data_IF_807586928305
#
_entry.id   IF_807586928305
#
_cell.length_a   1.000
_cell.length_b   1.000
_cell.length_c   1.000
_cell.angle_alpha   90.00
_cell.angle_beta   90.00
_cell.angle_gamma   90.00
#
_symmetry.space_group_name_H-M   'P 1'
#
loop_
_entity.id
_entity.type
_entity.pdbx_description
1 polymer ?
#
# COMPACT_ATOMS: atom_id res chain seq x y z
N UNK A 1 16.49 -24.38 -3.73
CA UNK A 1 15.14 -25.09 -4.77
C UNK A 1 15.40 -24.45 -6.02
N UNK A 2 16.29 -23.96 -6.98
CA UNK A 2 17.03 -24.44 -7.92
C UNK A 2 15.44 -23.52 -8.85
N UNK A 3 14.54 -22.76 -8.49
CA UNK A 3 13.42 -21.75 -8.90
C UNK A 3 14.16 -20.36 -9.35
N UNK A 4 13.64 -19.91 -10.58
CA UNK A 4 13.53 -18.00 -10.97
C UNK A 4 11.85 -17.64 -10.38
N UNK A 5 12.34 -17.87 -9.04
CA UNK A 5 10.95 -17.12 -8.07
C UNK A 5 11.05 -15.79 -8.17
N UNK A 6 10.00 -15.03 -9.09
CA UNK A 6 10.37 -13.51 -9.25
C UNK A 6 9.34 -12.68 -7.55
N UNK A 7 10.50 -12.10 -6.90
CA UNK A 7 10.27 -11.16 -5.53
C UNK A 7 9.43 -10.11 -6.17
N UNK A 8 9.00 -9.36 -5.35
CA UNK A 8 7.46 -8.23 -5.72
C UNK A 8 8.46 -8.05 -3.92
N UNK A 9 8.87 -6.72 -4.20
CA UNK A 9 9.06 -5.74 -3.11
C UNK A 9 8.11 -4.65 -2.72
N UNK A 10 7.16 -5.10 -1.85
CA UNK A 10 6.01 -3.95 -1.65
C UNK A 10 6.51 -3.54 0.03
N UNK A 11 6.07 -1.85 -0.57
CA UNK A 11 6.31 -0.65 0.26
C UNK A 11 5.00 -0.24 0.80
N UNK A 12 4.70 -0.37 2.57
CA UNK A 12 3.52 -0.19 3.07
C UNK A 12 3.67 0.91 3.28
N UNK A 13 4.63 2.17 3.42
CA UNK A 13 5.07 3.30 4.20
C UNK A 13 3.72 4.46 3.50
N UNK A 14 2.61 4.21 2.33
CA UNK A 14 1.97 5.45 2.11
C UNK A 14 1.03 5.38 3.12
N UNK A 15 0.33 6.67 3.86
CA UNK A 15 0.38 6.71 4.99
C UNK A 15 0.09 6.37 6.34
N UNK A 16 1.59 5.43 6.16
CA UNK A 16 2.16 4.96 7.26
C UNK A 16 2.38 6.46 8.99
N UNK A 17 1.97 6.09 9.50
CA UNK A 17 1.84 6.97 10.78
C UNK A 17 3.16 6.74 11.57
N UNK A 18 3.92 5.63 11.76
CA UNK A 18 4.65 5.30 12.46
C UNK A 18 5.73 3.85 12.26
N UNK A 19 6.94 4.38 12.69
CA UNK A 19 7.84 3.07 12.42
C UNK A 19 8.63 2.81 14.12
N UNK A 20 9.32 1.57 13.52
CA UNK A 20 9.46 0.59 14.99
C UNK A 20 10.53 0.96 15.57
N UNK A 21 11.64 1.47 14.85
CA UNK A 21 13.05 2.13 15.23
C UNK A 21 13.65 3.13 14.52
N UNK A 22 14.10 3.66 15.03
CA UNK A 22 15.15 4.48 14.13
C UNK A 22 16.81 4.71 14.39
N UNK A 23 16.70 3.23 14.30
CA UNK A 23 18.28 3.26 14.01
C UNK A 23 18.81 3.22 12.85
N UNK A 24 17.78 3.11 11.74
CA UNK A 24 18.37 3.21 10.33
C UNK A 24 18.04 4.69 10.18
N UNK A 25 19.44 5.11 9.73
CA UNK A 25 19.44 7.23 9.77
C UNK A 25 18.99 7.15 8.83
N UNK A 26 18.61 6.61 7.58
CA UNK A 26 17.96 6.93 6.36
C UNK A 26 16.35 6.92 6.68
N UNK A 27 16.18 6.59 7.84
CA UNK A 27 14.36 6.84 8.19
C UNK A 27 14.20 8.19 8.91
N UNK A 28 15.36 8.71 9.81
CA UNK A 28 15.49 9.90 10.48
C UNK A 28 14.98 11.23 10.11
N UNK A 29 14.99 11.32 8.57
CA UNK A 29 14.10 12.86 7.93
C UNK A 29 12.82 12.71 8.51
N UNK A 30 11.93 11.46 8.39
CA UNK A 30 10.98 11.28 8.56
C UNK A 30 10.19 11.05 9.95
N UNK A 31 11.22 11.24 10.66
CA UNK A 31 10.28 10.70 12.35
C UNK A 31 10.21 12.04 12.50
N UNK A 32 8.91 11.94 13.57
CA UNK A 32 8.24 13.41 14.24
C UNK A 32 9.19 13.33 15.52
N UNK A 33 8.90 14.68 16.00
CA UNK A 33 9.54 14.91 17.37
C UNK A 33 9.23 16.16 17.54
N UNK A 34 8.81 15.92 18.86
CA UNK A 34 8.20 16.98 19.77
C UNK A 34 9.43 18.25 19.88
N UNK A 35 8.95 19.45 19.40
CA UNK A 35 9.46 20.36 19.28
C UNK A 35 9.55 21.51 20.42
N UNK A 36 8.39 20.96 21.32
CA UNK A 36 8.37 21.85 22.79
C UNK A 36 8.87 20.71 24.31
N UNK A 37 9.02 21.23 25.04
CA UNK A 37 9.83 20.55 26.38
C UNK A 37 7.81 20.17 26.78
N UNK A 38 7.25 19.04 26.41
CA UNK A 38 6.07 18.58 27.03
C UNK A 38 6.30 17.04 27.80
N UNK A 39 5.49 16.66 28.72
CA UNK A 39 5.11 15.50 28.85
C UNK A 39 5.06 14.20 27.81
N UNK A 40 5.35 13.42 28.11
CA UNK A 40 5.39 12.08 27.16
C UNK A 40 4.37 12.39 26.79
N UNK A 41 3.94 11.58 25.33
CA UNK A 41 2.86 10.88 24.54
C UNK A 41 2.45 9.81 25.67
N UNK A 42 2.82 9.08 26.60
CA UNK A 42 2.26 7.67 27.15
C UNK A 42 1.94 8.36 28.59
N UNK A 43 2.63 9.53 29.45
CA UNK A 43 1.67 10.29 30.34
C UNK A 43 0.65 10.77 29.75
N UNK A 44 0.51 11.79 28.69
CA UNK A 44 -0.45 12.18 28.41
C UNK A 44 -1.62 11.48 28.28
N UNK A 45 -1.66 10.33 27.64
CA UNK A 45 -2.40 9.15 27.56
C UNK A 45 -3.12 8.27 29.03
N UNK A 46 -2.03 8.39 29.66
CA UNK A 46 -2.58 7.75 31.00
C UNK A 46 -3.34 8.36 31.83
N UNK A 47 -2.79 9.76 31.77
CA UNK A 47 -3.54 11.23 32.24
C UNK A 47 -4.95 11.25 31.68
N UNK A 48 -4.96 11.04 30.40
CA UNK A 48 -6.28 10.94 29.65
C UNK A 48 -7.66 10.07 30.16
N UNK A 49 -6.90 8.86 30.29
CA UNK A 49 -7.62 8.06 30.39
C UNK A 49 -8.10 7.93 32.37
N UNK A 50 -7.53 8.56 33.34
CA UNK A 50 -7.96 9.06 34.39
C UNK A 50 -9.35 9.78 34.50
N UNK A 51 -8.95 10.75 33.26
CA UNK A 51 -9.45 12.15 33.36
C UNK A 51 -11.17 11.68 31.87
N UNK A 52 -11.13 10.00 32.05
CA UNK A 52 -12.21 9.35 30.90
C UNK A 52 -12.23 10.19 29.48
N UNK A 53 -11.06 10.93 28.99
CA UNK A 53 -10.62 11.38 27.76
C UNK A 53 -10.51 10.32 26.71
N UNK A 54 -11.31 10.61 25.19
CA UNK A 54 -11.00 9.63 24.60
C UNK A 54 -9.58 9.78 23.72
N UNK A 55 -9.21 8.40 23.76
CA UNK A 55 -7.48 8.40 22.94
C UNK A 55 -7.40 9.44 21.80
N UNK A 56 -8.44 9.39 21.12
CA UNK A 56 -8.42 10.27 19.78
C UNK A 56 -7.96 11.88 20.08
N UNK A 57 -8.44 12.28 20.66
CA UNK A 57 -9.10 13.24 21.60
C UNK A 57 -7.47 13.66 22.35
N UNK A 58 -7.10 12.97 23.06
CA UNK A 58 -5.19 13.02 23.66
C UNK A 58 -4.71 13.30 22.83
N UNK A 59 -4.64 12.44 21.56
CA UNK A 59 -3.61 12.21 20.56
C UNK A 59 -3.36 13.62 19.84
N UNK A 60 -4.58 14.18 19.51
CA UNK A 60 -4.44 15.30 18.65
C UNK A 60 -3.95 16.69 19.25
N UNK A 61 -4.77 16.80 20.99
CA UNK A 61 -4.03 17.69 21.52
C UNK A 61 -2.81 17.50 21.88
N UNK A 62 -2.30 16.09 22.04
CA UNK A 62 -0.88 16.72 22.58
C UNK A 62 0.00 16.70 21.31
N UNK A 63 -0.46 16.02 20.06
CA UNK A 63 0.32 16.36 18.84
C UNK A 63 0.09 17.70 18.55
N UNK A 64 -0.54 18.27 18.82
CA UNK A 64 -0.70 20.30 18.87
C UNK A 64 0.20 20.62 19.94
N UNK A 65 0.36 20.26 21.29
CA UNK A 65 0.79 20.84 22.50
C UNK A 65 2.49 20.42 22.16
N UNK A 66 2.83 19.59 21.66
CA UNK A 66 4.32 18.92 21.36
C UNK A 66 4.97 20.09 19.89
N UNK A 67 3.84 20.50 18.97
CA UNK A 67 3.88 20.78 18.05
C UNK A 67 4.73 19.97 17.13
N UNK A 68 4.39 19.01 16.84
CA UNK A 68 5.16 17.64 16.08
C UNK A 68 5.82 18.42 14.60
N UNK A 69 7.41 17.58 14.56
CA UNK A 69 7.70 18.15 13.30
C UNK A 69 8.96 17.37 13.00
N UNK A 70 9.19 16.97 11.83
CA UNK A 70 11.17 16.76 11.34
C UNK A 70 11.64 17.36 12.32
N UNK A 71 12.99 16.64 12.14
CA UNK A 71 13.99 18.00 12.78
C UNK A 71 14.17 19.41 11.62
N UNK A 72 14.08 18.73 10.14
CA UNK A 72 14.18 19.55 9.56
C UNK A 72 13.08 20.90 9.27
N UNK A 73 12.09 20.59 9.75
CA UNK A 73 11.01 21.45 9.90
C UNK A 73 10.84 22.20 11.03
N UNK A 74 11.75 21.58 12.15
CA UNK A 74 11.78 22.60 13.26
C UNK A 74 13.16 23.36 12.93
N UNK A 75 14.23 22.95 12.79
CA UNK A 75 15.44 23.73 11.98
C UNK A 75 14.82 25.16 11.39
N UNK A 76 14.08 24.34 10.38
CA UNK A 76 13.41 25.47 9.48
C UNK A 76 12.91 26.74 10.35
N UNK A 77 11.77 25.74 11.05
CA UNK A 77 10.91 27.16 11.90
C UNK A 77 11.70 27.83 13.02
N UNK A 78 13.36 27.57 12.83
CA UNK A 78 14.01 28.30 14.14
C UNK A 78 14.84 28.98 13.80
N UNK A 79 15.51 28.72 12.52
CA UNK A 79 16.51 29.40 11.63
C UNK A 79 16.14 30.66 10.61
N UNK A 80 16.65 31.22 10.30
CA UNK A 80 16.54 32.23 9.27
C UNK A 80 16.89 31.91 8.56
N UNK A 81 16.25 32.16 6.88
CA UNK A 81 15.84 31.22 5.32
C UNK A 81 17.80 31.27 5.26
N UNK A 82 18.26 32.31 5.52
CA UNK A 82 19.76 31.39 4.95
C UNK A 82 20.44 30.92 5.68
N UNK A 83 20.10 30.73 6.56
CA UNK A 83 21.05 29.76 7.78
C UNK A 83 20.11 28.09 6.93
N UNK A 84 18.62 28.09 6.84
CA UNK A 84 18.26 26.92 6.43
C UNK A 84 18.82 26.68 5.09
N UNK A 85 18.71 27.38 4.42
CA UNK A 85 19.58 26.95 2.73
C UNK A 85 21.20 26.06 3.18
N UNK A 86 22.16 27.08 4.40
CA UNK A 86 22.94 26.65 4.45
C UNK A 86 23.08 25.05 4.95
N UNK A 87 21.81 24.80 5.90
CA UNK A 87 21.43 23.68 6.43
C UNK A 87 20.98 22.95 5.48
N UNK A 88 20.22 22.66 4.79
CA UNK A 88 19.92 21.84 3.69
C UNK A 88 21.16 21.37 2.88
N UNK A 89 21.69 22.24 2.18
CA UNK A 89 22.80 21.91 1.46
C UNK A 89 23.94 21.45 1.79
N UNK A 90 23.71 20.58 3.42
CA UNK A 90 25.01 20.02 4.23
C UNK A 90 24.00 18.72 4.01
N UNK A 91 22.80 18.66 4.49
CA UNK A 91 22.05 17.53 4.69
C UNK A 91 21.35 16.67 3.18
N UNK A 92 20.75 17.86 2.32
CA UNK A 92 20.36 16.67 1.57
C UNK A 92 20.95 15.80 0.09
N UNK A 93 20.44 14.49 -0.06
CA UNK A 93 20.78 13.76 -1.05
C UNK A 93 21.80 12.96 0.27
N UNK A 94 21.82 13.34 1.26
CA UNK A 94 22.83 12.16 1.90
C UNK A 94 22.25 11.43 3.33
N UNK A 95 23.05 10.31 3.84
CA UNK A 95 22.18 10.28 4.75
C UNK A 95 23.04 10.47 6.03
N UNK A 96 22.58 11.00 6.55
CA UNK A 96 22.92 12.12 7.81
C UNK A 96 21.83 11.55 8.99
N UNK A 97 22.74 11.31 10.01
CA UNK A 97 22.18 10.97 11.61
C UNK A 97 21.45 12.08 12.23
N UNK A 98 20.82 11.94 12.71
CA UNK A 98 20.22 12.81 13.96
C UNK A 98 20.95 14.04 14.72
N UNK A 99 22.18 13.06 15.12
CA UNK A 99 23.22 13.63 15.97
C UNK A 99 23.65 14.47 15.01
N UNK A 100 24.44 14.01 13.46
CA UNK A 100 24.95 14.72 12.91
C UNK A 100 24.20 16.11 12.40
N UNK A 101 23.14 15.98 12.12
CA UNK A 101 21.73 17.17 12.25
C UNK A 101 21.96 17.74 12.80
N UNK A 102 21.44 17.81 13.92
CA UNK A 102 21.96 18.67 15.20
C UNK A 102 23.04 19.52 15.20
N UNK A 103 24.36 18.82 15.07
CA UNK A 103 25.67 19.51 14.96
C UNK A 103 25.93 20.61 13.72
N UNK A 104 25.36 20.36 12.77
CA UNK A 104 25.33 21.39 11.29
C UNK A 104 24.18 22.41 11.75
N UNK A 105 22.77 21.93 12.15
CA UNK A 105 22.03 22.82 12.51
C UNK A 105 23.04 23.73 13.32
N UNK A 106 23.39 23.28 14.45
CA UNK A 106 23.83 24.26 16.10
C UNK A 106 25.07 24.75 15.08
N UNK A 107 26.15 24.26 13.24
CA UNK A 107 26.92 25.08 13.45
C UNK A 107 26.47 26.48 12.77
N UNK A 108 25.54 26.37 11.90
CA UNK A 108 25.04 27.61 11.12
C UNK A 108 23.75 28.41 11.69
N UNK A 109 23.40 28.27 12.32
CA UNK A 109 22.28 28.56 13.80
C UNK A 109 22.88 29.35 14.50
N UNK A 110 24.00 28.63 15.00
CA UNK A 110 24.59 29.18 16.70
C UNK A 110 23.89 28.30 17.85
N UNK A 111 22.68 27.70 17.93
CA UNK A 111 21.44 27.74 19.02
C UNK A 111 21.69 26.04 18.81
N UNK A 112 21.54 25.61 19.69
CA UNK A 112 20.75 23.92 19.93
C UNK A 112 19.42 23.85 20.15
N UNK A 113 18.92 23.18 18.57
CA UNK A 113 17.50 23.23 18.24
C UNK A 113 16.39 21.86 19.58
N UNK A 114 15.90 22.38 20.21
CA UNK A 114 14.76 21.32 20.77
C UNK A 114 14.11 20.58 20.35
N UNK A 115 14.54 19.49 20.34
CA UNK A 115 13.57 18.03 19.18
C UNK A 115 13.88 17.18 20.32
N UNK A 116 12.91 16.43 20.26
CA UNK A 116 12.81 14.99 21.21
C UNK A 116 11.67 13.80 20.58
N UNK A 117 12.36 13.00 19.82
CA UNK A 117 11.50 12.13 19.32
C UNK A 117 10.80 10.80 20.07
N UNK A 118 11.44 10.74 21.61
CA UNK A 118 10.96 9.66 22.26
C UNK A 118 9.87 10.25 23.15
N UNK A 119 10.11 11.95 23.22
CA UNK A 119 8.50 12.29 23.73
C UNK A 119 7.11 11.45 23.09
N UNK A 120 7.39 12.05 22.01
CA UNK A 120 5.83 11.55 21.23
C UNK A 120 5.83 9.68 20.79
N UNK A 121 6.30 8.73 21.38
CA UNK A 121 6.25 7.16 21.69
C UNK A 121 5.14 6.88 22.16
N UNK A 122 4.61 5.94 21.40
CA UNK A 122 2.64 5.03 21.27
C UNK A 122 3.57 4.64 22.99
N UNK A 123 2.45 3.94 22.94
CA UNK A 123 2.18 3.02 24.71
C UNK A 123 2.91 1.91 24.46
N UNK A 124 3.56 1.23 22.67
CA UNK A 124 4.12 0.19 22.40
C UNK A 124 5.28 0.42 22.42
N UNK A 125 5.85 1.67 22.24
CA UNK A 125 7.26 1.86 22.03
C UNK A 125 7.52 2.75 20.50
N UNK A 126 6.23 2.69 19.68
CA UNK A 126 6.38 3.16 18.38
C UNK A 126 6.52 4.09 18.33
N UNK A 127 7.94 5.03 17.13
CA UNK A 127 7.99 6.37 16.69
C UNK A 127 6.73 6.48 15.84
N UNK A 128 6.51 8.07 16.30
CA UNK A 128 6.00 8.37 15.17
C UNK A 128 6.33 9.33 13.88
N UNK A 129 5.99 8.97 12.13
CA UNK A 129 6.58 8.98 11.41
C UNK A 129 5.53 9.91 10.53
N UNK A 130 6.27 11.02 9.60
CA UNK A 130 5.87 11.48 8.68
C UNK A 130 5.71 10.99 7.36
N UNK A 131 4.66 10.62 7.10
CA UNK A 131 4.40 10.18 5.48
C UNK A 131 4.93 10.96 4.49
N UNK A 132 5.37 10.74 3.45
CA UNK A 132 5.52 11.37 2.38
C UNK A 132 5.55 10.33 0.92
N UNK A 133 5.41 10.40 -0.23
CA UNK A 133 6.09 10.55 -1.56
C UNK A 133 7.28 10.01 -1.68
N UNK A 134 8.21 10.85 -1.10
CA UNK A 134 9.57 11.16 -1.18
C UNK A 134 10.05 9.66 -0.33
N UNK A 135 9.66 9.74 1.07
CA UNK A 135 9.51 8.33 2.05
C UNK A 135 9.88 7.61 1.32
N UNK A 136 8.48 6.83 0.49
CA UNK A 136 8.16 5.58 -0.23
C UNK A 136 9.08 5.60 -1.16
N UNK A 137 9.38 6.59 -2.13
CA UNK A 137 10.50 6.53 -3.20
C UNK A 137 11.43 6.11 -2.37
N UNK A 138 12.19 6.52 -1.55
CA UNK A 138 13.39 5.83 -0.78
C UNK A 138 13.58 4.86 -0.54
N UNK A 139 12.48 4.33 0.26
CA UNK A 139 12.98 2.96 0.80
C UNK A 139 12.16 1.72 -0.40
N UNK A 140 11.59 2.29 -1.98
CA UNK A 140 11.41 1.37 -2.44
C UNK A 140 13.10 1.43 -3.83
N UNK A 141 13.82 2.58 -3.92
CA UNK A 141 15.15 2.23 -3.96
C UNK A 141 15.82 1.41 -3.38
N UNK A 142 15.76 1.22 -2.29
CA UNK A 142 16.86 0.81 -1.38
C UNK A 142 16.16 -0.53 -1.42
N UNK A 143 15.40 -1.16 -1.67
CA UNK A 143 14.56 -2.29 -1.36
C UNK A 143 14.76 -2.84 -3.39
N UNK A 144 15.17 -2.10 -4.34
CA UNK A 144 15.37 -2.41 -5.89
C UNK A 144 16.15 -3.45 -5.96
N UNK A 145 17.52 -3.55 -5.29
CA UNK A 145 18.07 -4.38 -5.60
C UNK A 145 17.69 -5.85 -5.52
N UNK A 146 17.07 -6.20 -4.65
CA UNK A 146 16.39 -7.15 -3.41
C UNK A 146 15.26 -8.12 -4.07
N UNK A 147 14.67 -7.34 -5.58
CA UNK A 147 13.89 -8.23 -6.37
C UNK A 147 13.66 -7.53 -7.40
N UNK A 148 12.46 -8.34 -8.00
CA UNK A 148 12.21 -7.79 -9.92
C UNK A 148 11.02 -6.85 -9.87
N UNK A 149 10.35 -6.84 -9.25
CA UNK A 149 9.03 -6.10 -9.20
C UNK A 149 8.64 -4.90 -7.70
N UNK A 150 8.64 -3.64 -7.95
CA UNK A 150 7.98 -2.60 -6.96
C UNK A 150 7.13 -2.75 -7.02
N UNK A 151 6.24 -2.71 -5.71
CA UNK A 151 4.90 -2.00 -5.20
C UNK A 151 4.83 -1.13 -4.28
N UNK A 152 4.36 0.22 -4.37
CA UNK A 152 3.85 1.08 -3.35
C UNK A 152 2.33 0.56 -3.17
N UNK A 153 2.30 0.35 -2.17
CA UNK A 153 0.39 0.29 -1.50
C UNK A 153 0.10 1.50 -1.33
N UNK A 154 -0.74 1.89 -2.54
CA UNK A 154 -1.17 3.76 -2.27
C UNK A 154 -2.65 2.94 -1.79
N UNK A 155 -3.10 3.73 -0.98
CA UNK A 155 -4.30 3.87 -0.40
C UNK A 155 -4.95 5.07 -0.90
N UNK A 156 -4.62 5.71 -1.41
CA UNK A 156 -5.50 6.73 -2.60
C UNK A 156 -4.86 7.39 -3.67
N UNK A 157 -5.09 6.68 -4.32
CA UNK A 157 -3.44 6.77 -5.80
C UNK A 157 -4.44 7.65 -6.36
N UNK A 158 -3.62 8.78 -6.51
CA UNK A 158 -4.10 10.02 -7.15
C UNK A 158 -2.93 10.06 -7.94
N UNK A 159 -2.95 10.87 -9.32
CA UNK A 159 -2.54 10.99 -9.71
C UNK A 159 -1.15 11.87 -10.12
N UNK A 160 -1.17 12.53 -8.78
CA UNK A 160 0.23 13.44 -8.57
C UNK A 160 1.14 12.02 -7.79
N UNK A 161 0.50 11.89 -6.62
CA UNK A 161 1.19 10.59 -6.21
C UNK A 161 1.73 9.64 -7.24
N UNK A 162 0.91 8.82 -7.91
CA UNK A 162 1.39 7.78 -8.91
C UNK A 162 2.23 8.50 -9.82
N UNK A 163 1.96 9.50 -10.28
CA UNK A 163 3.36 9.60 -11.16
C UNK A 163 4.79 10.41 -10.43
N UNK A 164 4.82 10.84 -8.96
CA UNK A 164 5.64 10.78 -8.56
C UNK A 164 6.44 10.24 -7.77
N UNK A 165 5.68 8.91 -7.41
CA UNK A 165 6.70 7.73 -7.32
C UNK A 165 7.38 7.15 -8.47
N UNK A 166 6.33 6.64 -8.98
CA UNK A 166 6.86 5.84 -10.36
C UNK A 166 8.03 6.47 -11.28
N UNK A 167 7.64 7.83 -11.19
CA UNK A 167 8.92 8.81 -11.65
C UNK A 167 10.68 8.69 -11.12
N UNK A 168 10.14 8.73 -9.66
CA UNK A 168 11.16 9.07 -8.83
C UNK A 168 12.17 7.75 -8.74
N UNK A 169 11.29 6.32 -8.45
CA UNK A 169 11.85 5.38 -8.70
C UNK A 169 12.93 5.34 -9.75
N UNK A 170 12.27 5.42 -11.24
CA UNK A 170 12.87 5.24 -12.44
C UNK A 170 14.07 6.21 -12.47
N UNK A 171 14.24 7.28 -11.93
CA UNK A 171 15.05 8.22 -11.94
C UNK A 171 16.63 7.41 -11.53
N UNK A 172 16.38 6.35 -10.53
CA UNK A 172 17.49 5.70 -10.54
C UNK A 172 17.21 4.50 -11.02
N UNK A 173 16.40 3.66 -11.30
CA UNK A 173 16.16 2.18 -12.16
C UNK A 173 15.16 2.61 -13.43
N UNK A 174 15.84 3.20 -14.49
CA UNK A 174 14.83 3.20 -15.50
C UNK A 174 13.74 2.58 -15.74
N UNK A 175 15.10 0.54 -16.23
CA UNK A 175 13.68 -0.21 -16.13
C UNK A 175 13.10 -0.73 -15.52
N UNK A 176 12.58 0.04 -14.05
CA UNK A 176 12.43 -0.76 -12.73
C UNK A 176 10.67 -1.33 -13.85
N UNK A 177 10.31 -2.52 -13.19
CA UNK A 177 8.92 -3.27 -13.68
C UNK A 177 8.08 -3.12 -11.93
N UNK A 178 7.34 -2.30 -12.12
CA UNK A 178 5.96 -2.44 -11.08
C UNK A 178 4.72 -3.18 -10.86
N UNK A 179 4.36 -3.23 -10.02
CA UNK A 179 2.75 -3.79 -9.71
C UNK A 179 1.53 -3.21 -9.13
N UNK A 180 0.38 -3.04 -9.15
CA UNK A 180 -0.32 -2.15 -8.82
C UNK A 180 -1.57 -2.85 -8.66
N UNK A 181 -2.29 -3.27 -7.42
CA UNK A 181 -2.88 -3.31 -6.71
C UNK A 181 -4.69 -2.56 -6.55
N UNK A 182 -5.63 -3.30 -7.40
CA UNK A 182 -6.97 -2.11 -7.29
C UNK A 182 -7.39 -2.03 -6.07
N UNK A 183 -6.72 -1.80 -4.63
CA UNK A 183 -7.04 -2.15 -3.72
C UNK A 183 -7.99 -1.50 -3.07
N UNK A 184 -9.05 -1.85 -2.22
CA UNK A 184 -9.54 -0.72 -1.56
C UNK A 184 -11.47 -0.12 -2.31
N UNK A 185 -12.32 0.36 -1.82
CA UNK A 185 -13.44 1.05 -2.06
C UNK A 185 -12.90 2.37 -2.37
N UNK A 186 -11.53 2.74 -2.99
CA UNK A 186 -11.69 4.04 -3.30
C UNK A 186 -12.11 4.34 -4.38
N UNK A 187 -13.00 5.31 -4.57
CA UNK A 187 -13.60 6.81 -4.85
C UNK A 187 -12.46 7.40 -6.57
N UNK A 188 -11.57 6.21 -7.02
CA UNK A 188 -11.06 7.19 -8.15
C UNK A 188 -11.16 8.66 -8.71
N UNK A 189 -12.43 9.17 -8.98
CA UNK A 189 -13.10 10.35 -9.07
C UNK A 189 -12.62 11.12 -8.37
N UNK A 190 -12.31 10.94 -6.69
CA UNK A 190 -11.64 11.80 -5.13
C UNK A 190 -10.08 12.01 -5.86
N UNK A 191 -9.51 11.06 -6.29
CA UNK A 191 -8.35 10.79 -6.78
C UNK A 191 -7.60 11.68 -8.23
N UNK A 192 -8.96 12.70 -9.16
CA UNK A 192 -9.02 13.43 -9.92
C UNK A 192 -8.49 12.91 -11.13
N UNK A 193 -9.68 11.40 -11.30
CA UNK A 193 -9.67 10.52 -12.60
C UNK A 193 -10.46 10.67 -13.41
N UNK A 194 -10.93 11.38 -14.15
CA UNK A 194 -12.33 11.08 -15.36
C UNK A 194 -12.56 9.78 -15.86
N UNK A 195 -14.12 9.68 -15.89
CA UNK A 195 -14.47 8.34 -16.76
C UNK A 195 -13.47 7.80 -17.59
N UNK A 196 -13.13 8.42 -18.85
CA UNK A 196 -12.29 8.26 -19.90
C UNK A 196 -11.14 8.09 -19.34
N UNK A 197 -10.67 8.61 -18.68
CA UNK A 197 -9.27 8.12 -17.41
C UNK A 197 -8.70 6.32 -17.09
N UNK A 198 -10.11 6.49 -16.59
CA UNK A 198 -10.91 5.13 -16.21
C UNK A 198 -11.18 3.79 -16.91
N UNK A 199 -10.91 4.38 -18.11
CA UNK A 199 -11.38 3.36 -19.40
C UNK A 199 -9.79 2.63 -19.59
N UNK A 200 -8.83 3.47 -19.85
CA UNK A 200 -7.60 3.62 -20.02
C UNK A 200 -6.51 3.21 -19.48
N UNK A 201 -7.14 3.82 -18.34
CA UNK A 201 -6.10 3.52 -16.76
C UNK A 201 -5.35 2.40 -16.81
N UNK A 202 -5.92 1.36 -17.27
CA UNK A 202 -4.73 0.34 -17.08
C UNK A 202 -3.90 -0.25 -17.75
N UNK A 203 -4.18 0.14 -18.93
CA UNK A 203 -3.46 0.38 -20.35
C UNK A 203 -2.32 1.66 -20.01
N UNK A 204 -2.65 2.64 -19.88
CA UNK A 204 -1.61 3.83 -19.81
C UNK A 204 -0.90 3.85 -18.46
N UNK A 205 -1.08 2.89 -17.10
CA UNK A 205 -0.18 2.88 -16.13
C UNK A 205 0.83 2.05 -16.54
N UNK A 206 0.27 1.08 -17.36
CA UNK A 206 1.35 0.22 -17.76
C UNK A 206 2.71 0.96 -18.89
N UNK A 207 1.89 1.58 -19.46
CA UNK A 207 2.83 2.24 -20.97
C UNK A 207 3.61 3.46 -19.90
N UNK A 208 3.26 4.16 -18.80
CA UNK A 208 3.72 5.14 -18.64
C UNK A 208 4.49 4.95 -17.37
N UNK A 209 4.11 4.00 -16.75
CA UNK A 209 4.93 3.90 -15.83
C UNK A 209 5.37 2.22 -15.44
N UNK A 210 5.46 1.46 -16.58
CA UNK A 210 6.16 0.50 -16.44
C UNK A 210 5.44 -0.54 -15.28
N UNK A 211 3.61 -0.72 -15.02
CA UNK A 211 3.29 -1.16 -14.04
C UNK A 211 2.26 -2.56 -15.25
N UNK A 212 3.68 -3.32 -14.95
CA UNK A 212 2.88 -4.30 -15.82
C UNK A 212 2.27 -5.28 -15.13
N UNK A 213 2.48 -5.91 -13.67
CA UNK A 213 1.54 -6.46 -12.83
C UNK A 213 0.56 -5.68 -12.21
N UNK A 214 -0.78 -6.11 -12.94
CA UNK A 214 -1.78 -5.30 -12.19
C UNK A 214 -2.44 -6.38 -11.69
N UNK A 215 -3.33 -6.25 -10.78
CA UNK A 215 -4.06 -7.06 -9.82
C UNK A 215 -5.32 -6.40 -8.88
N UNK A 216 -6.73 -6.93 -9.55
CA UNK A 216 -7.77 -6.55 -8.80
C UNK A 216 -8.61 -7.40 -7.47
N UNK A 217 -7.73 -7.66 -6.46
CA UNK A 217 -7.55 -8.58 -5.05
C UNK A 217 -9.34 -8.10 -4.57
N UNK A 218 -9.64 -7.64 -4.56
CA UNK A 218 -10.92 -7.14 -4.08
C UNK A 218 -12.58 -7.78 -5.05
N UNK A 219 -12.16 -7.82 -6.18
CA UNK A 219 -13.23 -8.27 -7.04
C UNK A 219 -13.94 -9.56 -6.26
N UNK A 220 -12.91 -10.79 -6.06
CA UNK A 220 -13.24 -11.80 -5.85
C UNK A 220 -14.19 -11.97 -4.30
N UNK A 221 -13.81 -11.06 -3.55
CA UNK A 221 -15.08 -10.52 -2.61
C UNK A 221 -15.86 -9.68 -2.54
N UNK A 222 -16.03 -8.55 -2.89
CA UNK A 222 -16.91 -7.47 -3.52
C UNK A 222 -18.20 -8.01 -4.50
N UNK A 223 -17.62 -8.73 -5.56
CA UNK A 223 -18.61 -9.43 -6.67
C UNK A 223 -18.99 -10.31 -6.25
N UNK A 224 -18.78 -11.36 -5.89
CA UNK A 224 -18.99 -12.51 -5.27
C UNK A 224 -20.03 -12.24 -4.69
N UNK A 225 -19.88 -11.43 -3.30
CA UNK A 225 -21.08 -10.96 -2.44
C UNK A 225 -22.10 -10.06 -3.23
N UNK A 226 -21.87 -9.57 -4.15
CA UNK A 226 -23.06 -8.67 -4.75
C UNK A 226 -23.90 -9.69 -5.37
N UNK A 227 -23.05 -10.78 -6.19
CA UNK A 227 -24.04 -11.59 -6.77
C UNK A 227 -24.45 -12.78 -6.02
N UNK A 228 -24.16 -13.28 -5.16
CA UNK A 228 -24.74 -14.02 -3.48
C UNK A 228 -26.20 -13.10 -3.09
N UNK A 229 -25.83 -12.03 -2.65
CA UNK A 229 -26.96 -10.80 -2.45
C UNK A 229 -28.37 -10.88 -3.32
N UNK A 230 -27.75 -10.96 -4.32
CA UNK A 230 -28.67 -10.32 -5.60
C UNK A 230 -29.42 -12.23 -6.17
N UNK A 231 -28.79 -13.37 -5.62
CA UNK A 231 -29.40 -14.57 -5.72
C UNK A 231 -29.95 -14.79 -5.01
N UNK A 232 -29.51 -14.57 -3.89
CA UNK A 232 -30.21 -14.74 -2.43
C UNK A 232 -31.94 -14.19 -2.41
N UNK A 233 -31.95 -12.95 -3.05
CA UNK A 233 -33.00 -12.43 -3.29
C UNK A 233 -34.36 -12.72 -3.94
N UNK A 234 -33.48 -12.91 -4.83
CA UNK A 234 -34.51 -13.34 -6.21
C UNK A 234 -35.26 -15.14 -6.11
N UNK A 235 -34.16 -15.44 -5.04
CA UNK A 235 -34.24 -17.31 -4.84
C UNK A 235 -35.71 -17.12 -3.49
N UNK A 236 -35.33 -16.35 -2.92
CA UNK A 236 -36.77 -16.43 -1.93
C UNK A 236 -38.03 -15.53 -2.39
N UNK A 237 -37.84 -14.97 -3.71
CA UNK A 237 -39.21 -14.04 -3.98
C UNK A 237 -39.59 -14.73 -5.32
N UNK A 238 -38.73 -15.41 -6.49
CA UNK A 238 -39.04 -16.93 -7.39
C UNK A 238 -38.66 -17.57 -7.06
N UNK A 239 -37.83 -18.14 -6.19
CA UNK A 239 -37.38 -19.48 -6.51
C UNK A 239 -36.71 -20.12 -7.18
N UNK A 240 -37.20 -21.69 -7.76
CA UNK A 240 -36.19 -22.18 -9.00
C UNK A 240 -35.74 -21.54 -10.54
N UNK A 241 -37.06 -20.93 -10.48
CA UNK A 241 -37.81 -20.11 -11.93
C UNK A 241 -36.03 -18.84 -11.73
N UNK A 242 -35.96 -18.31 -11.03
CA UNK A 242 -34.64 -17.14 -10.70
C UNK A 242 -33.50 -17.42 -10.58
N UNK A 243 -33.03 -18.57 -10.05
CA UNK A 243 -32.08 -19.33 -10.52
C UNK A 243 -31.87 -20.26 -11.66
N UNK A 244 -32.67 -20.38 -12.41
CA UNK A 244 -32.43 -20.84 -13.57
C UNK A 244 -32.36 -19.72 -14.70
N UNK A 245 -33.46 -18.90 -14.89
CA UNK A 245 -33.04 -17.62 -15.46
C UNK A 245 -32.07 -16.69 -15.25
N UNK A 246 -31.28 -16.27 -14.19
CA UNK A 246 -30.13 -15.48 -13.91
C UNK A 246 -29.02 -16.04 -13.39
N UNK A 247 -29.08 -17.48 -13.34
CA UNK A 247 -27.49 -18.00 -12.79
C UNK A 247 -27.10 -19.18 -13.58
N UNK A 248 -28.34 -20.56 -13.54
CA UNK A 248 -27.94 -21.45 -14.39
C UNK A 248 -28.20 -21.43 -15.83
N UNK A 249 -29.36 -20.97 -16.48
CA UNK A 249 -28.83 -20.91 -17.80
C UNK A 249 -27.69 -19.67 -18.56
N UNK A 250 -27.47 -18.70 -17.94
CA UNK A 250 -26.08 -18.33 -18.56
C UNK A 250 -24.85 -18.66 -18.13
N UNK A 251 -24.59 -19.49 -16.80
CA UNK A 251 -23.58 -20.38 -17.05
C UNK A 251 -23.53 -21.69 -17.84
N UNK A 252 -24.43 -22.33 -18.31
CA UNK A 252 -24.35 -23.42 -18.90
C UNK A 252 -24.23 -22.96 -20.59
N UNK A 253 -24.52 -21.89 -20.68
CA UNK A 253 -25.05 -21.59 -22.34
C UNK A 253 -23.75 -21.27 -23.25
N UNK A 254 -21.99 -20.95 -22.26
CA UNK A 254 -21.14 -20.97 -22.66
C UNK A 254 -20.30 -22.01 -22.54
N UNK A 255 -20.98 -23.58 -21.47
CA UNK A 255 -20.19 -24.43 -21.51
C UNK A 255 -20.07 -25.57 -22.45
N UNK A 256 -18.44 -26.06 -22.80
CA UNK A 256 -18.30 -27.17 -23.85
C UNK A 256 -19.68 -27.93 -23.19
N UNK A 257 -19.99 -28.58 -24.24
CA UNK A 257 -21.12 -29.98 -24.44
C UNK A 257 -20.10 -31.38 -25.13
N UNK A 258 -20.50 -32.20 -24.19
CA UNK A 258 -20.03 -33.15 -25.46
C UNK A 258 -21.46 -33.74 -26.67
N UNK A 259 -21.17 -34.63 -27.60
CA UNK A 259 -22.48 -34.94 -28.83
C UNK A 259 -23.72 -35.19 -28.09
N UNK A 260 -24.05 -35.46 -26.31
CA UNK A 260 -25.43 -35.59 -25.75
C UNK A 260 -25.50 -34.10 -25.33
N UNK A 261 -25.34 -32.97 -25.28
CA UNK A 261 -25.45 -31.97 -25.02
C UNK A 261 -25.27 -32.01 -23.39
N UNK A 262 -24.16 -32.94 -22.90
CA UNK A 262 -24.02 -32.80 -21.39
C UNK A 262 -22.65 -32.14 -21.10
N UNK A 263 -22.29 -31.53 -20.05
CA UNK A 263 -21.05 -30.24 -19.85
C UNK A 263 -20.05 -31.24 -19.38
N UNK A 264 -18.61 -30.91 -20.66
CA UNK A 264 -17.47 -31.82 -20.52
C UNK A 264 -16.51 -31.28 -19.63
N UNK A 265 -16.90 -29.99 -19.19
CA UNK A 265 -15.76 -29.34 -17.88
C UNK A 265 -15.71 -30.14 -16.76
N UNK A 266 -16.12 -31.19 -16.43
CA UNK A 266 -16.01 -31.79 -15.37
C UNK A 266 -15.07 -32.88 -14.94
N UNK A 267 -14.11 -33.26 -16.44
CA UNK A 267 -12.47 -34.38 -16.18
C UNK A 267 -13.60 -36.36 -15.37
N UNK A 268 -15.00 -35.89 -15.37
CA UNK A 268 -15.26 -37.49 -15.49
C UNK A 268 -14.85 -38.02 -16.42
N UNK A 269 -14.89 -38.28 -17.76
CA UNK A 269 -14.43 -38.89 -18.81
C UNK A 269 -12.99 -39.17 -19.00
N UNK A 270 -12.39 -38.23 -17.90
CA UNK A 270 -10.93 -38.72 -17.96
C UNK A 270 -10.23 -39.50 -16.61
N UNK A 271 -11.47 -39.51 -15.25
CA UNK A 271 -11.43 -40.50 -14.45
C UNK A 271 -12.01 -42.07 -14.73
N UNK A 272 -12.85 -42.45 -16.00
CA UNK A 272 -13.11 -43.00 -16.56
C UNK A 272 -11.69 -43.76 -17.56
N UNK A 273 -11.82 -42.98 -18.05
CA UNK A 273 -10.59 -43.51 -18.79
C UNK A 273 -9.10 -43.63 -18.33
N UNK A 274 -8.98 -43.27 -16.99
CA UNK A 274 -7.91 -43.97 -15.90
C UNK A 274 -8.45 -45.64 -15.44
N UNK A 275 -9.71 -45.34 -14.66
CA UNK A 275 -10.33 -46.84 -14.90
C UNK A 275 -10.16 -47.62 -15.62
N UNK A 276 -10.57 -47.45 -16.92
CA UNK A 276 -10.45 -48.72 -18.02
C UNK A 276 -8.99 -49.10 -18.53
N UNK A 277 -8.03 -47.94 -18.30
CA UNK A 277 -6.81 -48.06 -18.82
C UNK A 277 -6.00 -49.12 -17.73
N UNK A 278 -6.25 -48.85 -16.40
CA UNK A 278 -6.31 -49.75 -15.07
C UNK A 278 -6.54 -51.22 -15.25
N UNK A 279 -7.59 -51.31 -15.98
CA UNK A 279 -8.72 -52.84 -16.15
C UNK A 279 -8.01 -53.38 -17.34
N UNK A 280 -7.10 -52.92 -18.16
CA UNK A 280 -6.54 -53.82 -19.34
C UNK A 280 -8.01 -53.64 -20.87
N UNK A 281 -8.69 -52.88 -20.81
CA UNK A 281 -9.41 -52.38 -21.54
C UNK A 281 -9.39 -51.87 -22.63
N UNK A 282 -9.56 -52.54 -24.23
CA UNK A 282 -9.38 -51.78 -25.26
C UNK A 282 -10.09 -50.45 -25.49
N UNK A 283 -9.77 -49.76 -25.52
CA UNK A 283 -10.17 -47.84 -25.74
C UNK A 283 -10.48 -48.51 -27.10
N UNK A 284 -11.19 -48.38 -27.63
CA UNK A 284 -11.84 -47.91 -29.00
C UNK A 284 -13.11 -46.79 -29.25
N UNK A 285 -12.40 -46.04 -29.77
CA UNK A 285 -13.09 -44.72 -30.22
C UNK A 285 -14.71 -45.37 -31.39
N UNK A 286 -15.64 -45.60 -30.44
CA UNK A 286 -16.93 -46.08 -31.06
C UNK A 286 -18.16 -45.11 -30.24
N UNK A 287 -18.33 -44.40 -31.32
CA UNK A 287 -20.15 -44.23 -30.18
C UNK A 287 -19.90 -42.69 -29.69
#
# INVERSE_FOLDING_TARGET
>A
MGADTMLLCRCDSDNAEFISSVLDPRDHPYVLGATKPVQSFVAAINAGKESGKDYLAVKEDWKTTAVLMTFDEAVKASATEEHYRSYIAEVADKVVTLLQRRTIAKGVTGKDIFFDWELPRTPHGQYMLQWSTQQVIDRAILAAPFGDVTWSRQDKPNKKDMHGFHMGVRAVYPDRLFAFGFMGAYDFAKGGYSPDDLRSFHSDIARDYGIVWQVQPIWATQGLSLHARRFAKAFAEEGMAGYMRDVAKPAIESMPTDKHGKPTARGGYLADAFFDVVAGREITSET
#
